data_IF_226910685147
#
_entry.id   IF_226910685147
#
_cell.length_a   1.000
_cell.length_b   1.000
_cell.length_c   1.000
_cell.angle_alpha   90.00
_cell.angle_beta   90.00
_cell.angle_gamma   90.00
#
_symmetry.space_group_name_H-M   'P 1'
#
loop_
_entity.id
_entity.type
_entity.pdbx_description
1 polymer ?
#
# COMPACT_ATOMS: atom_id res chain seq x y z
N UNK A 1 26.74 -47.40 -20.39
CA UNK A 1 25.38 -46.56 -20.37
C UNK A 1 25.95 -45.19 -19.70
N UNK A 2 24.84 -43.96 -20.43
CA UNK A 2 25.15 -42.88 -19.65
C UNK A 2 24.16 -42.30 -19.11
N UNK A 3 24.35 -42.15 -18.05
CA UNK A 3 23.45 -41.81 -16.68
C UNK A 3 22.86 -40.26 -16.68
N UNK A 4 21.80 -39.66 -16.29
CA UNK A 4 21.82 -38.49 -15.97
C UNK A 4 21.97 -37.78 -14.49
N UNK A 5 21.68 -36.73 -14.58
CA UNK A 5 22.11 -36.37 -13.44
C UNK A 5 20.73 -36.78 -12.33
N UNK A 6 21.38 -36.69 -10.60
CA UNK A 6 19.94 -37.57 -10.00
C UNK A 6 20.14 -38.97 -9.84
N UNK A 7 20.21 -39.98 -11.37
CA UNK A 7 19.57 -41.11 -11.12
C UNK A 7 20.96 -42.24 -10.94
N UNK A 8 19.95 -43.61 -10.77
CA UNK A 8 21.31 -44.56 -10.40
C UNK A 8 21.12 -45.22 -11.13
N UNK A 9 21.91 -46.14 -11.61
CA UNK A 9 22.14 -47.41 -12.29
C UNK A 9 21.62 -48.88 -12.03
N UNK A 10 20.18 -49.31 -12.77
CA UNK A 10 19.37 -50.44 -11.94
C UNK A 10 19.69 -51.40 -13.68
N UNK A 11 20.06 -52.33 -13.06
CA UNK A 11 19.82 -53.32 -14.28
C UNK A 11 18.52 -54.29 -14.17
N UNK A 12 18.28 -54.46 -15.29
CA UNK A 12 16.63 -55.01 -15.46
C UNK A 12 16.92 -56.39 -16.62
N UNK A 13 15.76 -57.02 -16.55
CA UNK A 13 16.09 -58.08 -17.46
C UNK A 13 15.45 -57.67 -19.08
N UNK A 14 14.83 -56.48 -19.11
CA UNK A 14 14.76 -56.15 -20.33
C UNK A 14 15.54 -54.89 -20.87
N UNK A 15 16.51 -54.23 -20.18
CA UNK A 15 17.93 -53.42 -20.74
C UNK A 15 18.82 -53.08 -19.32
N UNK A 16 19.88 -53.81 -19.89
CA UNK A 16 21.20 -53.38 -19.68
C UNK A 16 21.34 -52.24 -18.61
N UNK A 17 20.85 -51.16 -19.51
CA UNK A 17 21.09 -49.59 -19.45
C UNK A 17 19.93 -48.61 -18.38
N UNK A 18 19.21 -49.42 -17.94
CA UNK A 18 18.26 -48.53 -17.07
C UNK A 18 18.29 -48.15 -15.65
N UNK A 19 17.49 -47.26 -15.15
CA UNK A 19 18.39 -46.30 -14.22
C UNK A 19 16.79 -45.54 -13.37
N UNK A 20 16.98 -45.21 -12.28
CA UNK A 20 15.95 -44.81 -11.60
C UNK A 20 16.29 -43.41 -10.93
N UNK A 21 15.02 -42.26 -10.43
CA UNK A 21 15.91 -41.14 -10.57
C UNK A 21 15.63 -41.17 -8.73
N UNK A 22 16.54 -40.53 -7.83
CA UNK A 22 16.71 -40.47 -6.44
C UNK A 22 16.55 -39.27 -6.23
N UNK A 23 16.81 -38.83 -4.97
CA UNK A 23 16.23 -37.30 -4.55
C UNK A 23 15.33 -36.39 -4.22
N UNK A 24 14.05 -37.30 -4.78
CA UNK A 24 12.74 -37.01 -5.16
C UNK A 24 12.44 -36.60 -6.36
N UNK A 25 13.64 -36.90 -7.39
CA UNK A 25 13.21 -36.54 -8.59
C UNK A 25 12.82 -37.57 -9.31
N UNK A 26 12.16 -37.31 -10.47
CA UNK A 26 11.18 -38.44 -11.18
C UNK A 26 11.67 -38.28 -12.54
N UNK A 27 11.70 -39.22 -13.59
CA UNK A 27 11.53 -39.24 -15.07
C UNK A 27 10.81 -38.29 -15.67
N UNK A 28 11.46 -37.59 -16.63
CA UNK A 28 10.61 -36.64 -17.95
C UNK A 28 9.44 -37.43 -18.88
N UNK A 29 8.95 -37.21 -19.62
CA UNK A 29 7.85 -38.32 -20.41
C UNK A 29 8.67 -38.72 -21.57
N UNK A 30 9.68 -38.81 -22.12
CA UNK A 30 10.67 -39.22 -23.16
C UNK A 30 11.57 -40.30 -21.63
N UNK A 31 11.59 -40.67 -20.31
CA UNK A 31 12.03 -41.29 -19.90
C UNK A 31 13.71 -41.40 -19.71
N UNK A 32 14.37 -40.52 -20.50
CA UNK A 32 15.75 -40.32 -20.38
C UNK A 32 16.11 -39.16 -19.34
N UNK A 33 15.35 -38.36 -18.80
CA UNK A 33 16.74 -37.74 -17.90
C UNK A 33 15.56 -37.52 -16.26
N UNK A 34 15.87 -36.90 -15.49
CA UNK A 34 15.36 -36.70 -13.67
C UNK A 34 15.23 -35.22 -13.82
N UNK A 35 14.00 -35.31 -13.63
CA UNK A 35 13.49 -33.36 -13.44
C UNK A 35 12.84 -33.30 -12.22
N UNK A 36 12.89 -32.63 -11.29
CA UNK A 36 12.26 -32.14 -10.42
C UNK A 36 10.68 -31.60 -10.95
N UNK A 37 9.45 -32.11 -10.43
CA UNK A 37 8.49 -31.64 -11.08
C UNK A 37 7.67 -30.38 -11.21
N UNK A 38 6.74 -29.51 -11.44
CA UNK A 38 5.83 -28.23 -11.29
C UNK A 38 5.36 -28.44 -9.89
N UNK A 39 6.30 -27.40 -8.46
CA UNK A 39 5.18 -27.44 -7.54
C UNK A 39 6.74 -27.95 -6.35
N UNK A 40 7.24 -28.80 -7.33
CA UNK A 40 8.62 -28.97 -6.19
C UNK A 40 9.67 -27.78 -6.45
N UNK A 41 10.48 -27.78 -5.58
CA UNK A 41 11.85 -27.08 -5.12
C UNK A 41 13.14 -28.06 -5.34
N UNK A 42 14.46 -27.71 -5.79
CA UNK A 42 15.31 -28.40 -5.15
C UNK A 42 16.15 -27.60 -4.39
N UNK A 43 15.63 -28.29 -3.00
CA UNK A 43 17.06 -27.78 -2.18
C UNK A 43 18.03 -28.81 -1.40
N UNK A 44 19.35 -28.26 -1.60
CA UNK A 44 20.67 -29.30 -0.74
C UNK A 44 20.95 -30.33 -2.51
N UNK A 45 20.45 -30.49 -3.04
CA UNK A 45 20.49 -31.68 -4.21
C UNK A 45 18.98 -32.56 -3.89
N UNK A 46 17.89 -32.01 -2.96
CA UNK A 46 16.85 -32.88 -2.54
C UNK A 46 15.47 -32.29 -3.67
N UNK A 47 14.78 -32.84 -4.48
CA UNK A 47 13.86 -32.30 -5.09
C UNK A 47 12.26 -32.35 -4.21
N UNK A 48 11.57 -31.35 -3.17
CA UNK A 48 10.87 -32.08 -2.55
C UNK A 48 9.98 -30.42 -2.59
N UNK A 49 8.45 -30.40 -1.49
CA UNK A 49 7.50 -29.02 -1.55
C UNK A 49 8.40 -28.44 -0.92
N UNK A 50 8.49 -26.89 -1.42
CA UNK A 50 8.66 -25.68 -1.05
C UNK A 50 8.58 -25.62 0.34
N UNK A 51 7.78 -25.58 1.08
CA UNK A 51 7.32 -25.97 2.49
C UNK A 51 8.36 -26.59 3.52
N UNK A 52 8.71 -27.57 2.67
CA UNK A 52 9.98 -28.84 3.37
C UNK A 52 11.35 -28.15 3.19
N UNK A 53 11.61 -26.79 2.91
CA UNK A 53 12.92 -26.53 2.18
C UNK A 53 13.40 -25.43 3.65
N UNK A 54 14.53 -25.82 4.18
CA UNK A 54 14.55 -24.65 5.59
C UNK A 54 15.05 -23.26 5.60
N UNK A 55 15.60 -22.99 3.77
CA UNK A 55 15.73 -21.51 3.35
C UNK A 55 14.59 -21.02 2.88
N UNK A 56 13.36 -21.71 2.51
CA UNK A 56 11.67 -21.63 2.48
C UNK A 56 11.70 -19.62 4.03
N UNK A 57 12.26 -19.04 3.43
CA UNK A 57 11.85 -17.63 4.39
C UNK A 57 10.71 -17.44 4.51
N UNK A 58 9.75 -17.46 5.51
CA UNK A 58 8.22 -16.96 5.38
C UNK A 58 8.46 -15.61 4.61
N UNK A 59 8.38 -15.88 3.00
CA UNK A 59 7.95 -14.35 2.32
C UNK A 59 6.65 -13.73 3.32
N UNK A 60 7.51 -12.05 4.55
CA UNK A 60 7.00 -11.18 4.80
C UNK A 60 5.55 -11.55 4.14
N UNK A 61 4.34 -12.00 4.68
CA UNK A 61 3.19 -12.16 3.82
C UNK A 61 2.59 -10.50 3.55
N UNK A 62 2.76 -9.97 2.59
CA UNK A 62 2.16 -8.76 2.57
C UNK A 62 0.87 -8.54 2.51
N UNK A 63 0.12 -8.75 4.17
CA UNK A 63 -1.17 -8.67 4.59
C UNK A 63 -1.70 -7.22 3.82
N UNK A 64 -1.93 -6.88 2.96
CA UNK A 64 -2.87 -6.24 2.40
C UNK A 64 -3.86 -5.64 3.29
N UNK A 65 -3.89 -4.72 3.50
CA UNK A 65 -4.83 -4.20 4.97
C UNK A 65 -6.05 -4.10 4.13
N UNK A 66 -6.88 -4.93 5.10
CA UNK A 66 -8.24 -4.84 4.72
C UNK A 66 -9.37 -4.17 5.22
N UNK A 67 -10.19 -3.40 4.57
CA UNK A 67 -11.08 -2.34 4.84
C UNK A 67 -12.53 -3.20 4.27
N UNK A 68 -13.63 -2.73 4.35
CA UNK A 68 -14.90 -2.59 4.01
C UNK A 68 -14.98 -1.43 2.67
N UNK A 69 -15.64 -2.12 1.89
CA UNK A 69 -15.60 -1.59 0.74
C UNK A 69 -16.25 0.46 0.44
N UNK A 70 -15.51 1.14 0.37
CA UNK A 70 -14.96 2.50 0.04
C UNK A 70 -14.55 3.04 1.61
N UNK A 71 -13.83 2.09 1.97
CA UNK A 71 -13.24 2.54 3.37
C UNK A 71 -11.55 2.98 3.01
N UNK A 72 -11.04 3.44 3.85
CA UNK A 72 -9.18 4.02 3.51
C UNK A 72 -8.47 3.43 4.58
N UNK A 73 -7.67 2.49 5.07
CA UNK A 73 -6.90 2.25 5.44
C UNK A 73 -5.64 3.02 5.49
N UNK A 74 -5.47 3.78 6.75
CA UNK A 74 -4.50 4.62 7.84
C UNK A 74 -4.20 4.50 8.56
N UNK A 75 -2.41 4.46 8.42
CA UNK A 75 -1.79 4.20 9.36
C UNK A 75 -2.09 4.36 11.10
N UNK A 76 -1.96 4.37 12.17
CA UNK A 76 -2.16 4.44 13.35
C UNK A 76 -1.55 5.36 13.94
N UNK A 77 -1.46 6.45 14.51
CA UNK A 77 -0.67 7.44 15.03
C UNK A 77 0.32 6.67 16.22
N UNK A 78 1.75 6.71 16.52
CA UNK A 78 2.22 6.64 17.19
C UNK A 78 1.99 4.51 17.46
N UNK A 79 1.57 4.03 16.03
CA UNK A 79 0.96 2.61 15.87
C UNK A 79 2.63 2.10 15.90
N UNK A 80 2.45 0.76 15.49
CA UNK A 80 3.41 0.14 14.88
C UNK A 80 3.59 0.34 13.46
N UNK A 81 4.70 0.73 12.64
CA UNK A 81 4.42 0.66 10.87
C UNK A 81 3.62 0.32 10.25
N UNK A 82 3.35 -1.13 10.24
CA UNK A 82 2.01 -1.79 10.09
C UNK A 82 0.75 -1.70 10.70
N UNK A 83 0.61 -1.08 11.77
CA UNK A 83 -0.83 -0.68 12.69
C UNK A 83 -1.43 0.22 11.33
N UNK A 84 -2.94 -0.54 10.83
CA UNK A 84 -3.73 0.36 10.02
C UNK A 84 -5.09 0.37 10.71
N UNK A 85 -5.73 0.93 10.93
CA UNK A 85 -7.35 2.11 10.73
C UNK A 85 -8.05 1.77 9.41
N UNK A 86 -9.39 1.68 9.84
CA UNK A 86 -10.27 1.85 8.74
C UNK A 86 -11.00 2.63 8.82
N UNK A 87 -10.70 3.94 8.02
CA UNK A 87 -11.35 5.51 8.07
C UNK A 87 -12.41 5.49 7.08
N UNK A 88 -13.89 5.86 6.62
CA UNK A 88 -14.42 6.86 5.87
C UNK A 88 -13.59 8.37 5.88
N UNK A 89 -12.74 8.17 4.79
CA UNK A 89 -12.02 9.30 4.51
C UNK A 89 -12.78 10.77 3.41
N UNK A 90 -14.06 10.03 2.97
CA UNK A 90 -15.31 11.20 2.34
C UNK A 90 -16.09 11.73 3.98
N UNK A 91 -16.26 11.65 4.88
CA UNK A 91 -16.93 11.71 5.31
C UNK A 91 -15.85 12.28 6.84
N UNK A 92 -15.05 11.71 7.10
CA UNK A 92 -14.14 12.02 8.40
C UNK A 92 -13.49 13.06 8.71
N UNK A 93 -12.91 14.23 9.70
CA UNK A 93 -13.15 15.13 9.82
C UNK A 93 -11.71 15.30 9.77
N UNK A 94 -10.61 14.09 10.45
CA UNK A 94 -9.55 14.15 11.04
C UNK A 94 -8.54 13.51 9.70
N UNK A 95 -9.57 13.20 8.78
CA UNK A 95 -8.59 12.15 7.40
C UNK A 95 -9.65 12.19 6.38
N UNK A 96 -9.87 14.17 5.90
CA UNK A 96 -10.80 14.33 5.19
C UNK A 96 -10.06 14.07 3.82
N UNK A 97 -10.31 13.42 2.35
CA UNK A 97 -9.57 13.25 1.38
C UNK A 97 -8.58 12.44 1.34
N UNK A 98 -8.18 11.79 2.44
CA UNK A 98 -7.38 10.65 2.52
C UNK A 98 -6.91 10.43 4.02
N UNK A 99 -5.99 10.01 4.33
CA UNK A 99 -5.22 9.48 5.31
C UNK A 99 -4.20 10.49 5.91
N UNK A 100 -4.55 10.92 7.17
CA UNK A 100 -3.92 12.49 7.65
C UNK A 100 -1.97 11.83 8.05
N UNK A 101 -2.50 10.15 8.57
CA UNK A 101 -1.33 9.45 8.87
C UNK A 101 -1.29 8.22 7.72
N UNK A 102 -0.28 8.63 6.64
CA UNK A 102 -0.41 7.44 5.01
C UNK A 102 0.11 5.96 6.01
N UNK A 103 -0.57 5.46 5.43
CA UNK A 103 -0.49 3.77 5.83
C UNK A 103 1.08 3.38 5.15
N UNK A 104 1.12 3.65 3.62
CA UNK A 104 1.75 3.63 2.65
C UNK A 104 2.02 4.73 2.17
N UNK A 105 3.65 4.65 0.96
CA UNK A 105 3.27 5.94 0.12
C UNK A 105 2.62 6.09 -0.94
N UNK A 106 1.37 5.19 -1.00
CA UNK A 106 0.49 5.20 -2.30
C UNK A 106 -0.89 5.34 -1.39
N UNK A 107 -1.25 5.69 0.24
CA UNK A 107 -2.36 5.97 0.69
C UNK A 107 -2.42 7.26 0.48
N UNK A 108 -3.41 7.78 0.15
CA UNK A 108 -3.86 8.83 -0.55
C UNK A 108 -3.93 10.05 1.00
N UNK A 109 -3.47 11.18 0.74
CA UNK A 109 -3.28 11.85 1.62
C UNK A 109 -4.45 12.71 2.04
N UNK A 110 -4.95 12.70 3.05
CA UNK A 110 -6.00 13.69 3.64
C UNK A 110 -5.72 14.68 4.63
N UNK A 111 -6.49 15.79 5.21
CA UNK A 111 -5.91 16.88 5.84
C UNK A 111 -7.31 16.78 7.25
N UNK A 112 -6.64 17.27 8.57
CA UNK A 112 -7.77 17.50 9.42
C UNK A 112 -8.29 18.75 9.29
N UNK A 113 -9.67 19.04 8.92
CA UNK A 113 -10.43 20.15 8.55
C UNK A 113 -10.87 20.41 9.90
N UNK A 114 -10.44 20.24 10.74
CA UNK A 114 -10.55 20.90 12.18
C UNK A 114 -9.55 22.28 12.73
N UNK A 115 -8.11 21.80 12.18
CA UNK A 115 -7.17 22.31 11.91
C UNK A 115 -7.16 23.70 11.04
N UNK A 116 -7.36 23.28 10.49
CA UNK A 116 -8.05 24.80 9.28
C UNK A 116 -7.92 26.07 10.00
N UNK A 117 -6.88 27.24 9.47
CA UNK A 117 -7.11 28.48 10.82
C UNK A 117 -7.89 29.28 10.74
N UNK A 118 -8.58 29.57 11.95
CA UNK A 118 -9.78 30.39 12.19
C UNK A 118 -10.91 29.76 11.85
N UNK A 119 -11.08 28.39 11.89
CA UNK A 119 -12.15 27.72 11.64
C UNK A 119 -12.85 27.22 13.53
N UNK A 120 -14.59 27.72 12.75
CA UNK A 120 -15.41 27.51 13.45
C UNK A 120 -16.13 26.28 13.82
N UNK A 121 -16.66 26.06 12.56
CA UNK A 121 -17.70 25.16 12.04
C UNK A 121 -17.41 24.42 10.52
N UNK A 122 -16.96 23.18 10.68
CA UNK A 122 -16.39 22.88 9.31
C UNK A 122 -16.96 21.71 9.43
N UNK A 123 -17.48 20.74 7.81
CA UNK A 123 -17.65 19.36 7.70
C UNK A 123 -16.18 18.73 6.46
N UNK A 124 -16.34 17.52 6.71
CA UNK A 124 -15.81 17.09 5.71
C UNK A 124 -17.13 16.10 4.83
N UNK A 125 -17.41 16.64 3.71
CA UNK A 125 -17.87 16.37 3.08
C UNK A 125 -17.41 15.93 1.47
N UNK A 126 -17.57 14.41 0.94
CA UNK A 126 -17.17 13.97 -0.19
C UNK A 126 -15.56 13.74 -0.38
N UNK A 127 -15.12 14.06 0.82
CA UNK A 127 -13.51 14.17 0.81
C UNK A 127 -12.88 15.23 0.45
N UNK A 128 -14.11 16.63 0.87
CA UNK A 128 -13.60 17.97 0.87
C UNK A 128 -13.65 18.55 1.95
N UNK A 129 -12.97 19.62 2.37
CA UNK A 129 -13.26 20.13 3.61
C UNK A 129 -14.22 21.26 3.39
N UNK A 130 -15.58 21.65 3.88
CA UNK A 130 -16.26 22.86 3.86
C UNK A 130 -16.06 23.34 4.59
N UNK A 131 -16.16 24.68 5.15
CA UNK A 131 -15.89 25.67 6.32
C UNK A 131 -17.39 26.01 6.10
N UNK A 132 -18.07 25.86 6.98
CA UNK A 132 -19.86 26.55 7.69
C UNK A 132 -19.79 27.60 8.05
N UNK A 133 -18.47 27.81 9.22
CA UNK A 133 -18.57 29.12 9.91
C UNK A 133 -16.74 29.52 10.36
N UNK A 134 -16.40 30.61 10.42
CA UNK A 134 -15.06 31.13 10.67
C UNK A 134 -15.45 31.72 12.84
N UNK A 135 -13.86 31.63 13.35
CA UNK A 135 -13.92 32.27 14.55
C UNK A 135 -14.20 33.95 14.12
N UNK A 136 -14.17 34.54 15.44
CA UNK A 136 -14.12 36.08 15.37
C UNK A 136 -13.19 37.08 14.67
N UNK A 137 -13.44 37.80 13.18
CA UNK A 137 -12.12 38.55 12.77
C UNK A 137 -11.73 37.65 11.36
N UNK A 138 -12.39 36.56 10.72
CA UNK A 138 -12.80 36.05 9.97
C UNK A 138 -13.62 35.79 9.13
N UNK A 139 -13.68 35.65 7.87
CA UNK A 139 -14.65 35.19 7.40
C UNK A 139 -14.69 34.56 6.16
N UNK A 140 -15.62 32.97 5.77
CA UNK A 140 -15.81 32.29 4.96
C UNK A 140 -15.24 32.67 3.58
N UNK A 141 -14.63 32.23 3.01
CA UNK A 141 -14.04 32.26 1.40
C UNK A 141 -15.15 31.79 0.33
N UNK A 142 -15.35 31.97 -0.50
CA UNK A 142 -16.56 31.84 -1.60
C UNK A 142 -16.81 30.50 -1.97
N UNK A 143 -15.08 29.58 -1.66
CA UNK A 143 -15.09 28.40 -2.44
C UNK A 143 -15.66 27.37 -1.08
N UNK A 144 -15.98 28.21 0.39
CA UNK A 144 -16.41 27.75 1.43
C UNK A 144 -14.85 26.62 1.67
N UNK A 145 -13.63 26.56 1.40
CA UNK A 145 -12.23 25.98 1.53
C UNK A 145 -11.71 26.72 2.94
N UNK A 146 -11.60 28.05 3.21
CA UNK A 146 -10.86 28.25 4.04
C UNK A 146 -11.86 29.78 5.13
N UNK A 147 -11.00 29.89 6.02
CA UNK A 147 -11.91 31.13 6.90
C UNK A 147 -10.28 32.26 6.27
N UNK A 148 -10.54 33.88 5.73
CA UNK A 148 -9.78 34.58 5.46
C UNK A 148 -9.81 35.45 6.49
N UNK A 149 -8.90 36.05 7.31
CA UNK A 149 -8.82 37.23 8.01
C UNK A 149 -9.27 38.19 7.58
N UNK A 150 -10.08 39.50 8.03
CA UNK A 150 -10.87 40.92 8.21
C UNK A 150 -10.44 41.67 8.21
N UNK A 151 -9.01 41.59 9.04
CA UNK A 151 -7.85 42.59 8.61
C UNK A 151 -6.99 43.25 7.68
N UNK A 152 -7.21 43.95 7.26
CA UNK A 152 -6.00 44.56 6.00
C UNK A 152 -4.62 44.65 5.97
N UNK A 153 -4.59 44.83 7.39
CA UNK A 153 -2.64 44.40 7.46
C UNK A 153 -2.26 42.89 7.30
N UNK A 154 -3.79 41.66 8.08
CA UNK A 154 -3.32 40.63 8.21
C UNK A 154 -3.08 39.70 6.51
N UNK A 155 -4.42 40.64 6.02
CA UNK A 155 -4.33 39.77 4.80
C UNK A 155 -3.10 40.03 3.67
N UNK A 156 -2.31 41.17 3.84
CA UNK A 156 -0.95 41.25 3.36
C UNK A 156 -0.34 39.97 3.83
N UNK A 157 -0.16 39.26 4.84
CA UNK A 157 0.28 38.52 5.39
C UNK A 157 0.01 37.28 4.76
N UNK A 158 -1.16 36.89 5.04
CA UNK A 158 -1.92 36.04 4.81
C UNK A 158 -1.80 35.51 3.06
N UNK A 159 -2.25 36.68 2.10
CA UNK A 159 -1.68 36.54 1.15
C UNK A 159 -0.20 35.91 0.38
N UNK A 160 0.68 36.83 0.89
CA UNK A 160 1.93 36.02 0.81
C UNK A 160 1.79 35.00 1.20
N UNK A 161 1.67 34.32 2.13
CA UNK A 161 1.45 32.69 2.69
C UNK A 161 0.79 32.12 1.69
N UNK A 162 -0.65 32.58 1.62
CA UNK A 162 -1.39 31.56 0.34
C UNK A 162 -0.52 31.57 -1.18
N UNK A 163 0.38 32.21 -1.56
CA UNK A 163 1.39 32.52 -2.79
C UNK A 163 1.84 31.45 -2.99
N UNK A 164 2.61 31.39 -1.77
CA UNK A 164 3.62 29.99 -1.52
C UNK A 164 3.12 28.94 -1.70
N UNK A 165 2.07 28.64 -1.72
CA UNK A 165 1.51 27.55 -1.83
C UNK A 165 0.37 27.22 -2.58
N UNK A 166 -0.01 27.87 -3.73
CA UNK A 166 -0.03 28.35 -4.92
C UNK A 166 -1.68 28.09 -5.16
N UNK A 167 -2.07 28.79 -3.86
CA UNK A 167 -3.86 28.52 -3.43
C UNK A 167 -5.09 29.86 -4.50
N UNK A 168 -4.48 30.62 -4.54
CA UNK A 168 -4.89 32.53 -5.31
C UNK A 168 -4.78 32.29 -6.83
N UNK A 169 -5.90 31.86 -7.44
CA UNK A 169 -5.82 31.93 -9.03
C UNK A 169 -5.94 34.19 -9.03
N UNK A 170 -5.20 34.89 -10.18
CA UNK A 170 -5.34 36.18 -9.77
C UNK A 170 -6.81 36.47 -11.07
N UNK A 171 -8.05 36.74 -10.67
CA UNK A 171 -8.74 36.96 -10.84
C UNK A 171 -8.74 38.94 -11.10
N UNK A 172 -8.05 39.11 -12.18
CA UNK A 172 -8.15 40.62 -12.23
C UNK A 172 -9.17 41.39 -12.67
N UNK A 173 -9.30 42.60 -11.44
CA UNK A 173 -10.16 43.63 -12.14
C UNK A 173 -10.16 43.86 -13.64
N UNK A 174 -11.16 43.88 -14.30
CA UNK A 174 -11.09 44.84 -15.60
C UNK A 174 -12.64 45.68 -15.03
#
# INVERSE_FOLDING_TARGET
CLYPDEAVAQCTASSVCAFTCINGFSQNNAGNTCICPPGNVVCNGVCQASSLCPSSQPTKRSRSPKCKFGWTACGVPSGAPWAYECIDTRSDLESCGGCVTPLTKYSPRGEDCSSLPGVQDVSCTRGSCVVLRCQRGYTVSADHSACIPNNSEVVNDYAMALQRNGKYGKDKQA
#
